data_IF_309404745715
#
_entry.id   IF_309404745715
#
_cell.length_a   1.000
_cell.length_b   1.000
_cell.length_c   1.000
_cell.angle_alpha   90.00
_cell.angle_beta   90.00
_cell.angle_gamma   90.00
#
_symmetry.space_group_name_H-M   'P 1'
#
loop_
_entity.id
_entity.type
_entity.pdbx_description
1 polymer ?
#
# COMPACT_ATOMS: atom_id res chain seq x y z
N UNK A 1 -30.89 0.49 -2.52
CA UNK A 1 -29.50 1.09 -2.79
C UNK A 1 -29.21 2.05 -1.65
N UNK A 2 -28.07 2.03 -0.83
CA UNK A 2 -27.92 3.40 0.14
C UNK A 2 -26.75 3.82 -0.18
N UNK A 3 -26.57 4.78 -0.33
CA UNK A 3 -25.61 5.82 -0.72
C UNK A 3 -24.50 5.78 0.15
N UNK A 4 -23.68 5.94 -0.16
CA UNK A 4 -22.06 5.83 0.41
C UNK A 4 -22.18 7.27 1.65
N UNK A 5 -21.68 7.12 2.40
CA UNK A 5 -21.27 8.86 3.38
C UNK A 5 -20.25 9.82 2.59
N UNK A 6 -19.22 8.83 2.66
CA UNK A 6 -17.67 9.11 1.88
C UNK A 6 -17.84 8.64 0.64
N UNK A 7 -16.50 9.65 0.02
CA UNK A 7 -15.83 9.03 -1.04
C UNK A 7 -14.44 7.80 -0.16
N UNK A 8 -14.70 7.64 0.98
CA UNK A 8 -13.74 6.43 1.66
C UNK A 8 -14.39 5.11 1.88
N UNK A 9 -15.49 5.38 1.86
CA UNK A 9 -16.85 4.26 2.01
C UNK A 9 -17.09 3.48 0.68
N UNK A 10 -16.09 4.17 -0.38
CA UNK A 10 -16.47 3.10 -1.41
C UNK A 10 -14.87 2.67 -1.68
N UNK A 11 -13.91 2.61 -1.07
CA UNK A 11 -12.53 1.98 -0.98
C UNK A 11 -12.76 0.20 -0.77
N UNK A 12 -12.24 -0.39 -1.16
CA UNK A 12 -12.65 -1.72 -1.34
C UNK A 12 -13.48 -2.52 -2.49
N UNK A 13 -13.99 -3.88 -1.83
CA UNK A 13 -15.07 -4.70 -2.79
C UNK A 13 -14.62 -3.89 -4.23
N UNK A 14 -13.74 -4.44 -4.49
CA UNK A 14 -13.17 -4.36 -5.93
C UNK A 14 -13.28 -5.24 -6.94
N UNK A 15 -13.64 -5.26 -8.08
CA UNK A 15 -14.06 -5.94 -9.04
C UNK A 15 -12.86 -7.16 -8.90
N UNK A 16 -13.39 -8.64 -9.59
CA UNK A 16 -11.79 -9.24 -9.88
C UNK A 16 -12.43 -9.77 -11.37
N UNK A 17 -11.55 -10.09 -12.26
CA UNK A 17 -12.24 -10.36 -13.62
C UNK A 17 -11.18 -11.75 -14.20
N UNK A 18 -11.96 -12.50 -14.82
CA UNK A 18 -11.15 -13.70 -15.08
C UNK A 18 -10.20 -13.08 -16.68
N UNK A 19 -9.01 -13.53 -16.24
CA UNK A 19 -7.82 -13.33 -17.82
C UNK A 19 -8.24 -14.44 -19.01
N UNK A 20 -8.10 -14.40 -20.25
CA UNK A 20 -8.90 -15.33 -21.04
C UNK A 20 -7.60 -15.72 -21.74
N UNK A 21 -7.34 -15.02 -22.37
CA UNK A 21 -5.77 -14.76 -23.12
C UNK A 21 -4.90 -15.05 -22.87
N UNK A 22 -4.26 -14.95 -21.44
CA UNK A 22 -2.63 -14.83 -20.59
C UNK A 22 -2.37 -16.24 -20.72
N UNK A 23 -3.41 -17.53 -20.32
CA UNK A 23 -2.67 -19.02 -19.98
C UNK A 23 -2.87 -19.74 -21.67
N UNK A 24 -1.65 -20.39 -21.75
CA UNK A 24 -1.39 -21.22 -23.27
C UNK A 24 -2.23 -22.58 -22.71
N UNK A 25 -2.73 -22.35 -21.59
CA UNK A 25 -3.04 -23.90 -20.62
C UNK A 25 -4.65 -23.87 -20.61
N UNK A 26 -5.32 -24.51 -20.76
CA UNK A 26 -7.00 -24.13 -20.89
C UNK A 26 -7.70 -24.43 -19.40
N UNK A 27 -7.27 -25.57 -18.94
CA UNK A 27 -7.05 -26.01 -17.72
C UNK A 27 -6.97 -24.89 -16.59
N UNK A 28 -5.98 -23.82 -16.66
CA UNK A 28 -5.55 -22.65 -15.79
C UNK A 28 -6.25 -21.67 -16.00
N UNK A 29 -7.04 -21.35 -14.58
CA UNK A 29 -7.87 -20.10 -14.51
C UNK A 29 -7.23 -19.01 -13.87
N UNK A 30 -7.03 -18.07 -14.33
CA UNK A 30 -6.52 -16.63 -14.11
C UNK A 30 -7.67 -15.68 -13.91
N UNK A 31 -7.00 -15.34 -12.63
CA UNK A 31 -8.34 -14.10 -12.11
C UNK A 31 -7.02 -12.86 -11.67
N UNK A 32 -7.08 -11.85 -11.80
CA UNK A 32 -6.84 -10.61 -11.33
C UNK A 32 -7.76 -9.75 -10.86
N UNK A 33 -7.02 -9.14 -9.42
CA UNK A 33 -8.16 -8.50 -8.48
C UNK A 33 -7.85 -7.39 -8.83
N UNK A 34 -8.96 -5.77 -9.11
CA UNK A 34 -8.58 -4.90 -10.04
C UNK A 34 -8.18 -3.62 -8.55
N UNK A 35 -7.42 -3.72 -8.14
CA UNK A 35 -7.32 -2.49 -7.37
C UNK A 35 -7.08 -1.38 -7.96
N UNK A 36 -7.57 -0.86 -9.13
CA UNK A 36 -7.17 0.33 -9.92
C UNK A 36 -8.91 0.96 -9.51
N UNK A 37 -9.50 0.35 -8.89
CA UNK A 37 -10.87 0.64 -8.86
C UNK A 37 -11.31 1.32 -7.80
N UNK A 38 -10.01 1.27 -6.96
CA UNK A 38 -10.58 2.02 -5.73
C UNK A 38 -10.28 3.54 -5.71
N UNK A 39 -11.40 4.40 -5.22
CA UNK A 39 -11.54 6.22 -5.92
C UNK A 39 -9.63 6.75 -6.23
N UNK A 40 -8.88 6.46 -5.59
CA UNK A 40 -7.52 7.31 -6.03
C UNK A 40 -7.01 6.45 -7.31
N UNK A 41 -7.39 5.39 -7.80
CA UNK A 41 -6.79 4.32 -8.86
C UNK A 41 -5.75 3.46 -8.00
N UNK A 42 -5.86 3.05 -7.07
CA UNK A 42 -4.98 2.12 -6.17
C UNK A 42 -5.08 1.13 -5.07
N UNK A 43 -4.24 0.28 -4.88
CA UNK A 43 -4.78 -0.08 -3.65
C UNK A 43 -4.25 -0.12 -2.36
N UNK A 44 -3.67 1.46 -2.43
CA UNK A 44 -2.76 1.84 -1.17
C UNK A 44 -3.55 2.99 -0.31
N UNK A 45 -5.38 3.07 -1.14
CA UNK A 45 -6.15 3.67 -0.44
C UNK A 45 -6.72 2.99 0.67
N UNK A 46 -6.63 1.77 0.52
CA UNK A 46 -7.02 0.40 1.43
C UNK A 46 -5.80 0.59 2.91
N UNK A 47 -4.76 0.89 2.76
CA UNK A 47 -3.61 1.01 3.60
C UNK A 47 -3.85 2.24 4.26
N UNK A 48 -4.17 3.66 3.53
CA UNK A 48 -3.92 5.13 3.89
C UNK A 48 -5.12 5.08 4.87
N UNK A 49 -6.35 4.42 4.37
CA UNK A 49 -7.38 4.35 5.18
C UNK A 49 -7.21 4.27 7.06
N UNK A 50 -6.77 2.60 6.45
CA UNK A 50 -6.52 1.30 7.50
C UNK A 50 -5.89 2.19 9.06
N UNK A 51 -4.25 2.59 8.20
CA UNK A 51 -3.44 3.29 8.73
C UNK A 51 -3.62 4.42 9.92
N UNK A 52 -4.63 5.33 9.12
CA UNK A 52 -5.21 6.86 9.60
C UNK A 52 -5.92 6.06 10.65
N UNK A 53 -7.59 5.70 10.06
CA UNK A 53 -8.04 5.02 11.72
C UNK A 53 -7.70 4.01 12.61
N UNK A 54 -7.06 3.41 12.30
CA UNK A 54 -5.97 2.83 13.34
C UNK A 54 -5.54 4.25 14.52
N UNK A 55 -4.66 4.67 14.23
CA UNK A 55 -3.91 5.87 15.24
C UNK A 55 -5.37 6.92 15.38
N UNK A 56 -6.20 7.32 14.91
CA UNK A 56 -6.66 7.79 15.50
C UNK A 56 -7.91 7.28 16.82
N UNK A 57 -8.01 5.75 16.59
CA UNK A 57 -8.31 5.00 17.26
C UNK A 57 -8.10 4.77 18.89
N UNK A 58 -6.08 5.07 18.42
CA UNK A 58 -5.11 4.24 19.26
C UNK A 58 -4.71 5.81 20.15
N UNK A 59 -5.65 6.65 19.63
CA UNK A 59 -4.84 8.43 20.45
C UNK A 59 -3.51 9.04 19.57
N UNK A 60 -2.88 8.25 18.78
CA UNK A 60 -1.76 8.44 18.06
C UNK A 60 -2.12 10.41 17.27
N UNK A 61 -2.88 9.93 16.70
CA UNK A 61 -2.69 11.07 15.41
C UNK A 61 -4.45 11.97 15.75
N UNK A 62 -4.20 12.94 17.15
CA UNK A 62 -5.26 14.05 16.98
C UNK A 62 -5.89 15.06 16.32
N UNK A 63 -6.88 15.50 16.88
CA UNK A 63 -7.24 17.13 15.84
C UNK A 63 -5.97 17.94 16.21
N UNK A 64 -5.44 18.62 14.70
CA UNK A 64 -4.71 19.65 14.67
C UNK A 64 -2.94 19.32 14.55
N UNK A 65 -2.88 17.96 14.76
CA UNK A 65 -1.86 17.14 14.08
C UNK A 65 -2.03 17.47 12.01
N UNK A 66 -1.03 16.97 11.62
CA UNK A 66 -0.76 17.13 10.07
C UNK A 66 -0.32 15.74 9.75
N UNK A 67 -0.60 14.99 9.38
CA UNK A 67 -0.03 13.70 8.97
C UNK A 67 1.08 13.83 7.74
N UNK A 68 2.04 13.17 8.06
CA UNK A 68 3.59 13.66 7.76
C UNK A 68 3.94 12.31 6.66
N UNK A 69 3.86 11.83 5.44
CA UNK A 69 4.39 10.60 5.25
C UNK A 69 5.99 10.90 3.87
N UNK A 70 6.59 9.89 3.92
CA UNK A 70 7.78 10.10 3.43
C UNK A 70 7.38 8.85 2.24
N UNK A 71 7.20 9.61 0.84
CA UNK A 71 6.59 8.90 -0.41
C UNK A 71 6.58 9.28 -1.57
N UNK A 72 7.08 8.62 -2.22
CA UNK A 72 6.96 9.25 -3.98
C UNK A 72 5.89 8.61 -4.90
N UNK A 73 4.83 7.73 -4.31
CA UNK A 73 3.63 6.82 -4.78
C UNK A 73 2.70 7.26 -4.30
N UNK A 74 1.31 6.32 -4.70
CA UNK A 74 0.50 6.08 -4.71
C UNK A 74 -0.19 6.12 -3.22
N UNK A 75 0.77 5.61 -2.51
CA UNK A 75 0.43 5.80 -0.57
C UNK A 75 -0.05 7.47 -0.18
N UNK A 76 1.23 8.37 -1.09
CA UNK A 76 0.85 10.11 -0.84
C UNK A 76 -0.41 10.40 -0.96
N UNK A 77 -0.71 10.05 -2.31
CA UNK A 77 -2.15 10.25 -3.11
C UNK A 77 -3.48 9.66 -1.69
N UNK A 78 -3.40 8.71 -2.05
CA UNK A 78 -4.43 8.19 -0.79
C UNK A 78 -4.71 8.91 1.22
N UNK A 79 -3.24 8.88 1.13
CA UNK A 79 -3.32 9.81 2.82
C UNK A 79 -3.82 11.02 2.52
N UNK A 80 -3.81 11.91 0.88
CA UNK A 80 -4.78 13.09 0.95
C UNK A 80 -5.74 13.24 1.10
N UNK A 81 -6.11 12.20 -0.27
CA UNK A 81 -7.96 11.93 0.52
C UNK A 81 -8.56 11.53 1.59
N UNK A 82 -7.86 10.81 2.51
CA UNK A 82 -7.95 10.09 3.56
C UNK A 82 -8.08 11.85 4.21
N UNK A 83 -6.84 12.62 4.39
CA UNK A 83 -6.71 13.72 5.16
C UNK A 83 -8.39 14.61 5.02
N UNK A 84 -8.07 14.87 3.70
CA UNK A 84 -9.38 16.01 3.47
C UNK A 84 -10.63 15.75 4.11
N UNK A 85 -10.93 14.35 3.88
CA UNK A 85 -12.05 13.94 3.99
C UNK A 85 -12.17 13.78 5.73
N UNK A 86 -11.62 13.75 6.56
CA UNK A 86 -11.49 13.45 7.63
C UNK A 86 -10.98 14.94 8.63
N UNK A 87 -10.70 16.15 7.86
CA UNK A 87 -10.13 17.01 7.96
C UNK A 87 -8.81 17.26 9.08
N UNK A 88 -7.90 16.11 8.24
CA UNK A 88 -6.34 16.69 8.80
C UNK A 88 -5.43 17.45 7.76
N UNK A 89 -4.55 17.80 7.85
CA UNK A 89 -3.74 18.69 6.63
C UNK A 89 -2.68 17.28 6.59
N UNK A 90 -2.44 17.15 5.20
CA UNK A 90 -1.22 15.88 4.64
C UNK A 90 -0.08 16.60 3.87
N UNK A 91 0.94 16.34 4.66
CA UNK A 91 2.37 16.65 4.10
C UNK A 91 3.14 15.64 3.26
N UNK A 92 3.18 15.55 2.42
CA UNK A 92 3.66 14.66 1.70
C UNK A 92 5.37 14.74 1.11
N UNK A 93 5.92 14.18 1.78
CA UNK A 93 7.93 14.62 1.66
C UNK A 93 8.08 13.27 0.29
N UNK A 94 9.03 14.29 -0.96
CA UNK A 94 9.30 13.37 -1.89
C UNK A 94 10.45 13.93 -2.28
N UNK A 95 10.90 13.26 -3.11
CA UNK A 95 12.32 13.50 -3.92
C UNK A 95 11.60 14.45 -5.24
N UNK A 96 12.74 15.56 -5.54
CA UNK A 96 12.45 16.30 -6.90
C UNK A 96 12.66 15.19 -8.23
N UNK A 97 13.32 14.25 -8.03
CA UNK A 97 13.15 13.15 -9.23
C UNK A 97 11.89 12.74 -9.61
N UNK A 98 10.79 12.96 -8.19
CA UNK A 98 9.32 12.16 -8.49
C UNK A 98 8.29 13.39 -10.07
N UNK A 99 7.90 12.40 -10.48
CA UNK A 99 6.93 13.05 -11.59
C UNK A 99 5.96 13.75 -11.03
N UNK A 100 5.76 15.16 -12.04
CA UNK A 100 5.02 16.33 -11.54
C UNK A 100 3.55 15.85 -11.60
N UNK A 101 3.32 15.59 -12.29
CA UNK A 101 1.78 15.03 -12.52
C UNK A 101 1.23 14.20 -10.73
N UNK A 102 2.40 13.80 -10.05
CA UNK A 102 1.84 13.35 -9.08
C UNK A 102 1.82 14.36 -7.40
N UNK A 103 2.99 15.46 -7.57
CA UNK A 103 2.54 16.50 -7.26
C UNK A 103 0.87 17.38 -7.37
N UNK A 104 1.32 17.03 -8.39
CA UNK A 104 -0.13 17.69 -8.71
C UNK A 104 -1.34 17.36 -8.56
N UNK A 105 -1.36 16.20 -8.22
CA UNK A 105 -2.67 15.31 -7.91
C UNK A 105 -2.96 15.46 -6.41
N UNK A 106 -1.38 15.63 -5.64
CA UNK A 106 -1.43 15.43 -3.97
C UNK A 106 -2.55 17.02 -3.94
N UNK A 107 -1.46 17.83 -4.49
CA UNK A 107 -2.40 19.30 -4.32
C UNK A 107 -3.80 19.42 -4.73
N UNK A 108 -4.26 18.75 -5.83
CA UNK A 108 -5.80 18.81 -5.88
C UNK A 108 -6.23 18.69 -5.30
N UNK A 109 -6.04 17.17 -4.02
CA UNK A 109 -6.56 16.32 -2.89
C UNK A 109 -6.12 17.70 -1.35
N UNK A 110 -5.95 18.66 -1.65
CA UNK A 110 -5.72 19.16 -0.69
C UNK A 110 -4.24 18.90 0.64
N UNK A 111 -3.85 18.28 -0.39
CA UNK A 111 -2.26 17.90 0.24
C UNK A 111 -1.20 18.96 0.19
N UNK A 112 -0.52 18.87 0.83
CA UNK A 112 1.43 20.07 0.44
C UNK A 112 2.50 18.95 0.32
N UNK A 113 3.22 19.35 -0.45
CA UNK A 113 4.48 18.58 -1.03
C UNK A 113 5.26 19.40 -0.17
N UNK A 114 6.31 18.70 0.19
CA UNK A 114 7.72 19.27 0.26
C UNK A 114 8.38 17.74 0.14
N UNK A 115 9.75 18.89 -0.67
CA UNK A 115 10.72 18.45 -2.07
C UNK A 115 12.45 18.14 -1.34
N UNK A 116 12.86 17.34 -1.24
CA UNK A 116 14.16 17.08 -0.88
C UNK A 116 14.77 16.60 -2.25
N UNK A 117 15.84 17.12 -2.64
CA UNK A 117 17.10 17.17 -3.56
C UNK A 117 17.35 16.14 -4.55
N UNK A 118 17.09 16.07 -5.77
CA UNK A 118 16.68 14.80 -6.49
C UNK A 118 18.16 13.68 -6.06
N UNK A 119 19.54 14.00 -5.74
CA UNK A 119 20.31 13.30 -5.66
C UNK A 119 20.01 12.54 -4.65
N UNK A 120 18.82 12.70 -3.59
CA UNK A 120 18.88 12.07 -2.01
C UNK A 120 18.16 10.77 -2.49
N UNK A 121 16.98 11.12 -3.39
CA UNK A 121 16.16 10.00 -3.67
C UNK A 121 15.22 9.88 -3.21
N UNK A 122 14.42 8.51 -2.45
CA UNK A 122 13.83 8.47 -1.22
C UNK A 122 14.50 8.23 -0.08
N UNK A 123 15.38 8.27 -0.17
CA UNK A 123 16.00 8.54 1.36
C UNK A 123 16.11 9.60 2.12
N UNK A 124 16.57 10.33 1.10
CA UNK A 124 16.67 11.84 1.74
C UNK A 124 15.25 12.47 2.41
N UNK A 125 13.98 12.19 1.08
CA UNK A 125 12.87 12.29 1.93
C UNK A 125 12.11 11.47 3.04
N UNK A 126 12.57 10.49 3.38
CA UNK A 126 12.78 9.39 4.72
C UNK A 126 13.34 10.55 5.74
N UNK A 127 14.87 10.65 5.75
CA UNK A 127 15.24 11.54 6.42
C UNK A 127 15.12 12.70 6.80
N UNK A 128 14.55 13.24 5.93
CA UNK A 128 13.57 14.94 5.90
C UNK A 128 12.22 14.71 7.12
N UNK A 129 11.35 13.56 6.57
CA UNK A 129 10.12 13.57 7.25
C UNK A 129 10.53 12.80 8.71
N UNK A 130 11.13 12.20 8.88
CA UNK A 130 11.47 11.64 10.47
C UNK A 130 12.26 12.53 10.94
N UNK A 131 13.20 13.63 10.47
CA UNK A 131 13.68 14.64 11.40
C UNK A 131 12.87 15.73 11.53
N UNK A 132 11.84 15.77 10.80
CA UNK A 132 10.27 16.84 10.73
C UNK A 132 9.48 16.24 12.13
N UNK A 133 9.31 14.82 12.19
CA UNK A 133 8.57 14.50 13.45
C UNK A 133 9.05 14.40 14.59
N UNK A 134 10.44 14.20 14.85
CA UNK A 134 11.43 14.31 16.31
C UNK A 134 11.02 15.63 16.54
N UNK A 135 11.59 16.58 15.46
CA UNK A 135 11.39 18.21 15.69
C UNK A 135 10.55 18.60 16.78
N UNK A 136 9.67 18.17 15.91
CA UNK A 136 7.80 18.89 16.40
C UNK A 136 6.98 17.12 16.10
N UNK A 137 6.83 16.43 17.82
CA UNK A 137 6.07 15.31 17.73
C UNK A 137 4.36 15.61 18.11
N UNK A 138 4.45 17.21 18.37
CA UNK A 138 2.82 17.76 18.58
C UNK A 138 2.47 18.01 17.48
N UNK A 139 3.22 18.69 16.19
CA UNK A 139 2.40 18.38 15.62
C UNK A 139 2.64 17.44 14.15
N UNK A 140 3.09 16.63 13.87
CA UNK A 140 3.27 15.68 13.29
C UNK A 140 2.48 14.35 13.83
N UNK A 141 1.78 13.48 12.37
CA UNK A 141 2.16 12.10 12.90
C UNK A 141 2.10 11.50 11.42
N UNK A 142 3.19 10.33 11.82
CA UNK A 142 3.88 9.56 10.35
C UNK A 142 3.37 8.60 10.14
N UNK A 143 2.56 8.08 9.61
CA UNK A 143 1.73 6.42 9.34
C UNK A 143 3.22 5.66 9.33
N UNK A 144 4.22 5.79 8.54
CA UNK A 144 5.38 4.80 8.61
C UNK A 144 4.50 3.67 7.99
N UNK A 145 4.08 3.72 6.42
CA UNK A 145 4.18 2.41 5.85
C UNK A 145 4.97 1.59 5.53
N UNK A 146 6.26 1.31 5.68
CA UNK A 146 7.16 0.52 5.70
C UNK A 146 6.81 -0.53 7.26
N UNK A 147 6.67 0.10 8.00
CA UNK A 147 6.80 -0.37 9.75
C UNK A 147 5.84 0.15 10.65
N UNK A 148 4.63 -0.04 9.93
CA UNK A 148 3.36 0.08 10.67
C UNK A 148 2.05 -1.30 10.05
N UNK A 149 1.96 -1.92 11.21
CA UNK A 149 1.21 -3.04 10.96
C UNK A 149 -0.13 -3.03 10.65
N UNK A 150 -0.85 -1.85 10.48
CA UNK A 150 -1.87 -1.52 10.09
C UNK A 150 -1.77 -1.70 8.49
N UNK A 151 -0.65 -1.42 7.83
CA UNK A 151 -0.71 -1.51 6.09
C UNK A 151 -0.80 -3.24 5.69
N UNK A 152 -0.31 -4.25 6.94
CA UNK A 152 -0.61 -5.62 6.19
C UNK A 152 -1.95 -6.13 6.88
N UNK A 153 -2.51 -5.78 7.71
CA UNK A 153 -3.89 -5.72 8.27
C UNK A 153 -4.82 -5.30 7.48
N UNK A 154 -4.64 -4.07 6.82
CA UNK A 154 -5.94 -3.66 5.76
C UNK A 154 -6.00 -4.61 4.77
N UNK A 155 -5.04 -5.63 4.22
CA UNK A 155 -5.03 -6.62 3.26
C UNK A 155 -5.67 -7.78 4.18
N UNK A 156 -5.13 -8.22 5.10
CA UNK A 156 -5.49 -9.31 6.11
C UNK A 156 -6.87 -9.19 6.59
N UNK A 157 -7.46 -7.80 6.52
CA UNK A 157 -9.28 -8.01 7.22
C UNK A 157 -9.71 -7.78 6.26
N UNK A 158 -9.35 -7.09 5.29
CA UNK A 158 -10.57 -6.42 4.10
C UNK A 158 -9.98 -7.53 2.64
N UNK A 159 -9.09 -7.23 1.93
CA UNK A 159 -8.46 -7.46 0.86
C UNK A 159 -8.56 -9.16 0.45
N UNK A 160 -7.92 -9.39 1.39
CA UNK A 160 -7.92 -11.69 1.31
C UNK A 160 -9.28 -12.24 1.36
N UNK A 161 -10.05 -11.39 2.34
CA UNK A 161 -11.57 -11.63 2.83
C UNK A 161 -12.44 -11.27 1.45
N UNK A 162 -12.05 -10.66 0.80
CA UNK A 162 -12.50 -10.00 -0.71
C UNK A 162 -12.24 -11.01 -1.61
N UNK A 163 -10.47 -11.33 -1.71
CA UNK A 163 -10.51 -12.46 -2.87
C UNK A 163 -11.29 -14.09 -2.48
N UNK A 164 -11.27 -14.44 -1.26
CA UNK A 164 -11.83 -15.58 -0.82
C UNK A 164 -13.31 -15.87 -0.97
N UNK A 165 -13.92 -14.52 -0.76
CA UNK A 165 -15.42 -14.89 -1.39
C UNK A 165 -15.52 -14.49 -2.41
N UNK A 166 -14.75 -13.96 -3.12
CA UNK A 166 -15.20 -13.87 -5.35
C UNK A 166 -14.34 -15.13 -5.61
N UNK A 167 -13.93 -15.92 -5.28
CA UNK A 167 -13.36 -17.33 -5.48
C UNK A 167 -13.80 -18.63 -4.81
N UNK A 168 -14.98 -18.24 -4.01
CA UNK A 168 -15.62 -19.51 -3.33
C UNK A 168 -14.27 -20.17 -2.94
N UNK A 169 -13.33 -19.42 -2.58
CA UNK A 169 -12.63 -20.11 -1.79
C UNK A 169 -11.60 -21.31 -2.47
N UNK A 170 -11.72 -21.27 -3.66
CA UNK A 170 -10.98 -21.86 -4.80
C UNK A 170 -9.53 -21.36 -5.64
N UNK A 171 -8.58 -21.79 -4.56
CA UNK A 171 -7.02 -20.46 -5.06
C UNK A 171 -6.38 -22.07 -4.69
N UNK A 172 -5.34 -22.50 -5.74
CA UNK A 172 -4.45 -22.74 -5.40
C UNK A 172 -3.36 -21.82 -5.76
N UNK A 173 -3.24 -20.73 -6.32
CA UNK A 173 -1.60 -20.04 -6.27
C UNK A 173 -2.08 -18.42 -6.19
N UNK A 174 -1.79 -17.77 -5.04
CA UNK A 174 -1.29 -15.90 -5.10
C UNK A 174 -0.45 -15.67 -5.53
N UNK A 175 -0.47 -15.01 -6.44
CA UNK A 175 0.53 -13.99 -7.40
C UNK A 175 0.40 -12.68 -6.79
N UNK A 176 1.68 -12.28 -6.25
CA UNK A 176 1.39 -10.93 -5.71
C UNK A 176 2.87 -10.21 -6.13
N UNK A 177 3.08 -8.81 -6.18
CA UNK A 177 4.06 -8.38 -6.21
C UNK A 177 4.10 -7.37 -5.16
N UNK A 178 6.26 -7.18 -4.87
CA UNK A 178 6.24 -6.50 -3.88
C UNK A 178 6.16 -4.92 -4.03
N UNK A 179 5.77 -4.60 -2.46
CA UNK A 179 6.65 -3.30 -2.76
C UNK A 179 6.85 -3.22 -1.35
N UNK A 180 5.64 -2.65 0.03
CA UNK A 180 6.01 -2.51 1.18
C UNK A 180 5.92 -3.77 1.96
N UNK A 181 5.82 -5.35 1.24
CA UNK A 181 5.38 -6.05 1.87
C UNK A 181 3.82 -6.53 2.61
N UNK A 182 2.54 -5.17 2.58
CA UNK A 182 1.87 -5.52 3.14
C UNK A 182 0.48 -6.06 2.75
N UNK A 183 0.45 -6.25 1.21
CA UNK A 183 -0.35 -6.62 0.92
C UNK A 183 0.09 -8.23 0.75
N UNK A 184 1.29 -8.32 -0.05
CA UNK A 184 1.82 -10.22 0.22
C UNK A 184 1.36 -11.08 1.78
N UNK A 185 1.85 -10.27 2.68
CA UNK A 185 1.88 -10.64 4.23
C UNK A 185 0.48 -10.86 4.86
N UNK A 186 -0.33 -9.71 4.00
CA UNK A 186 -1.55 -9.60 4.71
C UNK A 186 -2.26 -10.89 3.78
N UNK A 187 -2.25 -10.71 2.84
CA UNK A 187 -3.09 -12.26 1.84
C UNK A 187 -2.47 -13.38 2.41
N UNK A 188 -1.43 -13.32 1.93
CA UNK A 188 -0.62 -14.97 2.86
C UNK A 188 -1.16 -15.76 4.22
N UNK A 189 -0.97 -14.28 4.81
CA UNK A 189 -1.61 -15.04 6.54
C UNK A 189 -3.03 -15.39 6.37
N UNK A 190 -4.02 -14.93 5.65
CA UNK A 190 -4.83 -14.95 6.05
C UNK A 190 -5.57 -16.02 4.88
N UNK A 191 -4.96 -16.42 3.82
CA UNK A 191 -5.34 -17.43 3.19
C UNK A 191 -4.57 -18.72 3.23
N UNK A 192 -3.40 -18.69 3.77
CA UNK A 192 -2.96 -19.86 4.89
C UNK A 192 -3.78 -20.21 5.58
N UNK A 193 -4.06 -19.22 6.20
CA UNK A 193 -5.20 -19.81 7.38
C UNK A 193 -6.30 -20.73 6.64
N UNK A 194 -6.89 -20.36 6.17
CA UNK A 194 -7.92 -21.02 5.54
C UNK A 194 -7.60 -22.22 4.69
N UNK A 195 -6.83 -22.05 4.07
CA UNK A 195 -6.38 -23.20 3.35
C UNK A 195 -4.50 -23.32 3.46
N UNK A 196 -4.14 -24.17 4.16
CA UNK A 196 -2.34 -23.88 3.92
C UNK A 196 -1.80 -24.32 2.47
N UNK A 197 -2.54 -25.73 1.70
CA UNK A 197 -2.16 -25.82 0.37
C UNK A 197 -2.08 -25.13 -0.22
N UNK A 198 -2.75 -23.56 -0.15
CA UNK A 198 -2.47 -22.59 -1.08
C UNK A 198 -0.80 -21.57 -1.04
N UNK A 199 -0.38 -21.60 -2.60
CA UNK A 199 1.22 -21.50 -3.17
C UNK A 199 0.62 -19.89 -2.86
N UNK A 200 1.85 -19.14 -2.03
CA UNK A 200 2.34 -17.93 -2.33
C UNK A 200 3.48 -17.23 -3.10
N UNK A 201 3.26 -16.66 -4.11
CA UNK A 201 4.45 -16.84 -5.22
C UNK A 201 4.15 -15.21 -5.32
N UNK A 202 6.11 -14.71 -5.02
CA UNK A 202 6.41 -13.19 -4.78
C UNK A 202 6.83 -12.48 -6.39
N UNK A 203 6.48 -11.81 -6.99
CA UNK A 203 6.86 -11.42 -8.20
C UNK A 203 7.45 -10.31 -7.76
N UNK A 204 8.94 -10.24 -8.37
CA UNK A 204 9.37 -8.88 -8.00
C UNK A 204 10.51 -8.54 -9.11
N UNK A 205 10.81 -7.57 -9.83
CA UNK A 205 11.61 -7.14 -10.31
C UNK A 205 13.46 -7.74 -10.53
N UNK A 206 13.60 -7.93 -11.71
CA UNK A 206 15.18 -8.46 -11.71
C UNK A 206 16.15 -7.33 -10.97
N UNK A 207 17.06 -8.04 -10.68
CA UNK A 207 17.90 -6.95 -9.96
C UNK A 207 18.73 -5.77 -10.71
N UNK A 208 18.49 -4.82 -10.70
CA UNK A 208 19.18 -3.66 -11.46
C UNK A 208 18.12 -3.03 -12.29
N UNK A 209 16.67 -3.93 -12.33
CA UNK A 209 15.80 -3.02 -13.15
C UNK A 209 14.75 -2.49 -12.36
N UNK A 210 14.33 -1.24 -12.23
CA UNK A 210 13.37 -0.41 -11.98
C UNK A 210 12.02 -0.79 -12.60
N UNK A 211 11.38 -1.46 -11.57
CA UNK A 211 9.64 -0.87 -11.73
C UNK A 211 9.02 -0.06 -10.49
N UNK A 212 8.38 0.82 -10.94
CA UNK A 212 7.42 1.54 -9.87
C UNK A 212 6.80 0.96 -8.86
N UNK A 213 6.86 1.44 -8.08
CA UNK A 213 6.46 0.37 -6.72
C UNK A 213 6.42 -0.75 -6.55
N UNK A 214 7.47 -1.41 -7.35
CA UNK A 214 7.97 -2.88 -6.94
C UNK A 214 9.20 -2.40 -6.09
N UNK A 215 9.57 -3.80 -5.31
CA UNK A 215 10.92 -3.57 -5.22
C UNK A 215 11.52 -5.02 -5.65
N UNK A 216 12.53 -5.23 -5.79
CA UNK A 216 13.61 -6.26 -5.68
C UNK A 216 13.62 -6.65 -4.20
N UNK A 217 13.96 -7.89 -3.23
CA UNK A 217 14.39 -8.42 -2.07
C UNK A 217 15.50 -8.18 -1.81
N UNK A 218 16.40 -8.30 -3.02
CA UNK A 218 18.08 -8.46 -2.56
C UNK A 218 18.44 -6.79 -2.25
N UNK A 219 17.89 -6.00 -2.98
CA UNK A 219 18.23 -4.60 -3.11
C UNK A 219 17.69 -3.92 -2.19
N UNK A 220 16.03 -4.47 -1.87
CA UNK A 220 15.67 -3.69 -0.62
C UNK A 220 16.32 -3.03 0.74
N UNK A 221 16.46 -2.21 1.18
CA UNK A 221 17.17 -1.90 2.07
C UNK A 221 16.14 -2.61 3.27
N UNK A 222 16.87 -3.12 4.88
CA UNK A 222 16.50 -3.73 5.58
C UNK A 222 15.35 -3.17 6.07
N UNK A 223 15.08 -1.97 6.07
CA UNK A 223 13.90 -1.03 7.04
C UNK A 223 12.58 -1.58 6.67
N UNK A 224 11.95 -2.37 5.45
CA UNK A 224 10.90 -2.58 4.77
C UNK A 224 10.77 -4.07 4.88
N UNK A 225 11.44 -5.17 5.50
CA UNK A 225 12.00 -6.31 6.10
C UNK A 225 11.17 -6.89 7.14
N UNK A 226 11.15 -6.06 8.26
CA UNK A 226 10.54 -6.80 9.33
C UNK A 226 9.36 -7.12 9.59
N UNK A 227 8.82 -7.26 8.44
CA UNK A 227 7.34 -8.25 8.61
C UNK A 227 7.96 -9.20 7.78
N UNK A 228 8.60 -9.52 7.34
CA UNK A 228 8.80 -11.14 6.04
C UNK A 228 9.63 -11.85 7.10
N UNK A 229 9.73 -11.76 8.42
CA UNK A 229 10.33 -12.65 9.17
C UNK A 229 10.12 -13.65 10.13
N UNK A 230 8.46 -13.84 9.52
CA UNK A 230 7.78 -15.03 10.05
C UNK A 230 7.44 -15.72 8.96
N UNK A 231 8.37 -16.95 8.71
CA UNK A 231 7.95 -18.25 8.46
C UNK A 231 7.14 -18.60 7.29
N UNK A 232 7.59 -18.02 6.13
CA UNK A 232 6.79 -17.98 4.64
C UNK A 232 7.52 -18.35 3.75
N UNK A 233 7.59 -19.92 3.10
CA UNK A 233 8.32 -20.07 1.92
C UNK A 233 7.35 -19.81 0.89
N UNK A 234 7.96 -18.22 0.13
CA UNK A 234 7.58 -17.77 -0.85
C UNK A 234 8.02 -17.95 -2.10
N UNK A 235 7.63 -19.01 -3.26
CA UNK A 235 7.79 -19.58 -4.28
C UNK A 235 8.58 -17.94 -4.95
N UNK A 236 9.48 -17.55 -4.91
CA UNK A 236 10.10 -16.21 -6.14
C UNK A 236 10.37 -17.10 -7.69
N UNK A 237 9.05 -15.55 -8.09
CA UNK A 237 9.56 -15.07 -9.59
C UNK A 237 9.95 -14.59 -10.28
N UNK A 238 10.93 -14.46 -10.22
CA UNK A 238 11.93 -13.10 -10.82
C UNK A 238 11.33 -13.04 -12.78
N UNK A 239 10.35 -11.90 -12.99
CA UNK A 239 10.54 -11.09 -14.32
C UNK A 239 11.31 -10.23 -14.65
#
# INVERSE_FOLDING_TARGET
MKAKKTILDTIGSTPMVRINALSPNPKVKIFAKLEGFNPTGSIKDRIAVKMIETAEREGRLTKGKTIIEPTSGNTGIGLAIVGIVKGYPVEIVMSEAVSIERRKIIRAYGGTVRLTPAAEGTDGAIRLARKLVAENPDKYFMPDQFANAANYLAHYENTALEIWQQTGGQIDYLVCAIGTSGTLMGLSRFLKVMNPAIKVVCAQPTKGHYIQGLKNMEEAIAVSSTHLRAHETALHLVC
#
